data_IF_536198718344
#
_entry.id   IF_536198718344
#
_cell.length_a   1.000
_cell.length_b   1.000
_cell.length_c   1.000
_cell.angle_alpha   90.00
_cell.angle_beta   90.00
_cell.angle_gamma   90.00
#
_symmetry.space_group_name_H-M   'P 1'
#
loop_
_entity.id
_entity.type
_entity.pdbx_description
1 polymer ?
#
# COMPACT_ATOMS: atom_id res chain seq x y z
N UNK A 1 -3.70 0.57 -20.08
CA UNK A 1 -4.27 1.85 -20.52
C UNK A 1 -3.66 2.72 -21.31
N UNK A 2 -4.85 3.24 -22.12
CA UNK A 2 -4.15 3.68 -23.42
C UNK A 2 -4.02 5.15 -22.79
N UNK A 3 -3.93 5.73 -21.54
CA UNK A 3 -3.61 6.98 -20.51
C UNK A 3 -2.32 6.95 -20.44
N UNK A 4 -1.79 5.35 -20.34
CA UNK A 4 -0.41 5.87 -19.85
C UNK A 4 0.57 5.51 -21.45
N UNK A 5 1.55 6.57 -21.47
CA UNK A 5 2.60 6.50 -22.97
C UNK A 5 2.99 4.99 -22.60
N UNK A 6 3.03 4.79 -23.52
CA UNK A 6 3.89 2.93 -24.07
C UNK A 6 5.81 3.34 -23.67
N UNK A 7 6.35 4.38 -23.90
CA UNK A 7 7.92 4.74 -23.25
C UNK A 7 7.78 4.72 -21.90
N UNK A 8 6.64 5.09 -21.08
CA UNK A 8 6.89 5.08 -19.64
C UNK A 8 6.66 3.61 -19.27
N UNK A 9 5.42 2.92 -19.26
CA UNK A 9 5.21 1.16 -19.61
C UNK A 9 6.94 0.78 -20.01
N UNK A 10 7.21 1.19 -20.92
CA UNK A 10 8.51 0.14 -21.67
C UNK A 10 9.90 0.43 -20.18
N UNK A 11 9.94 1.73 -19.44
CA UNK A 11 10.50 2.36 -18.64
C UNK A 11 10.29 1.87 -17.20
N UNK A 12 9.54 1.40 -17.25
CA UNK A 12 8.86 0.83 -15.75
C UNK A 12 9.39 -1.16 -15.91
N UNK A 13 8.98 -1.46 -17.16
CA UNK A 13 9.09 -2.81 -17.55
C UNK A 13 11.34 -2.56 -16.91
N UNK A 14 11.78 -2.37 -17.78
CA UNK A 14 13.34 -2.10 -17.83
C UNK A 14 13.49 -1.71 -16.40
N UNK A 15 12.62 -0.78 -15.39
CA UNK A 15 12.94 -1.04 -13.96
C UNK A 15 13.23 -2.23 -13.46
N UNK A 16 11.81 -2.44 -13.61
CA UNK A 16 11.40 -4.29 -13.08
C UNK A 16 12.56 -5.11 -13.14
N UNK A 17 13.07 -5.94 -14.58
CA UNK A 17 14.16 -6.59 -15.08
C UNK A 17 15.47 -5.97 -14.07
N UNK A 18 15.60 -5.04 -13.98
CA UNK A 18 16.99 -4.65 -13.97
C UNK A 18 17.05 -4.53 -11.92
N UNK A 19 15.82 -4.79 -11.53
CA UNK A 19 16.10 -5.09 -10.21
C UNK A 19 15.53 -6.10 -9.28
N UNK A 20 14.83 -7.21 -10.29
CA UNK A 20 14.16 -8.65 -10.32
C UNK A 20 15.28 -9.50 -8.89
N UNK A 21 16.58 -9.60 -9.15
CA UNK A 21 17.02 -10.08 -8.01
C UNK A 21 17.42 -9.20 -6.18
N UNK A 22 17.04 -7.74 -6.69
CA UNK A 22 17.51 -7.25 -5.63
C UNK A 22 16.79 -7.98 -4.13
N UNK A 23 17.35 -7.90 -3.39
CA UNK A 23 16.83 -8.32 -1.87
C UNK A 23 16.88 -7.42 -0.62
N UNK A 24 17.61 -6.46 -0.55
CA UNK A 24 17.83 -5.33 0.29
C UNK A 24 16.52 -4.60 0.46
N UNK A 25 15.80 -4.33 -0.43
CA UNK A 25 14.26 -3.23 0.20
C UNK A 25 13.61 -4.06 -1.04
N UNK A 26 12.84 -3.41 -1.49
CA UNK A 26 11.47 -3.71 -2.31
C UNK A 26 10.72 -1.83 -2.15
N UNK A 27 10.51 -1.89 -3.38
CA UNK A 27 10.06 -0.11 -3.55
C UNK A 27 8.96 -0.62 -4.57
N UNK A 28 7.57 -0.37 -3.91
CA UNK A 28 6.65 -0.37 -4.87
C UNK A 28 5.67 0.67 -5.09
N UNK A 29 6.08 1.38 -6.69
CA UNK A 29 5.49 2.72 -7.10
C UNK A 29 3.42 2.25 -6.90
N UNK A 30 3.08 3.08 -6.47
CA UNK A 30 1.77 3.15 -6.40
C UNK A 30 1.34 4.16 -7.89
N UNK A 31 1.34 3.53 -8.95
CA UNK A 31 1.24 4.55 -10.28
C UNK A 31 -0.13 4.17 -10.97
N UNK A 32 -0.95 5.70 -10.64
CA UNK A 32 -2.25 5.04 -11.63
C UNK A 32 -3.06 4.29 -10.89
N UNK A 33 -3.20 4.16 -9.58
CA UNK A 33 -3.56 3.11 -8.07
C UNK A 33 -4.79 3.96 -7.96
N UNK A 34 -5.72 3.05 -7.03
CA UNK A 34 -6.55 3.47 -6.43
C UNK A 34 -7.30 1.89 -5.46
N UNK A 35 -7.19 2.38 -4.28
CA UNK A 35 -7.51 1.01 -3.43
C UNK A 35 -9.17 0.20 -4.04
N UNK A 36 -10.02 1.26 -4.08
CA UNK A 36 -11.73 0.92 -4.37
C UNK A 36 -11.46 -0.13 -5.64
N UNK A 37 -10.49 0.89 -7.21
CA UNK A 37 -10.51 -0.16 -8.15
C UNK A 37 -9.75 -1.70 -7.90
N UNK A 38 -8.75 -1.80 -7.15
CA UNK A 38 -8.16 -2.91 -6.84
C UNK A 38 -8.90 -3.61 -6.03
N UNK A 39 -9.96 -3.16 -5.08
CA UNK A 39 -10.94 -4.42 -4.66
C UNK A 39 -12.00 -4.74 -5.30
N UNK A 40 -12.11 -4.15 -6.29
CA UNK A 40 -13.01 -4.27 -7.58
C UNK A 40 -12.57 -5.09 -8.37
N UNK A 41 -11.64 -5.16 -9.09
CA UNK A 41 -10.58 -5.96 -9.57
C UNK A 41 -10.35 -7.41 -9.32
N UNK A 42 -9.96 -7.60 -7.60
CA UNK A 42 -9.48 -9.33 -6.98
C UNK A 42 -11.37 -9.59 -6.80
N UNK A 43 -11.68 -8.96 -6.81
CA UNK A 43 -13.49 -9.49 -6.77
C UNK A 43 -14.00 -10.08 -8.06
N UNK A 44 -13.46 -9.21 -9.32
CA UNK A 44 -14.26 -9.82 -10.60
C UNK A 44 -12.92 -11.00 -10.73
N UNK A 45 -11.52 -11.17 -10.38
CA UNK A 45 -10.79 -11.72 -10.53
C UNK A 45 -11.54 -13.67 -9.75
N UNK A 46 -11.98 -13.14 -9.00
CA UNK A 46 -12.39 -14.41 -7.83
C UNK A 46 -13.79 -14.82 -9.03
N UNK A 47 -14.60 -13.72 -9.05
CA UNK A 47 -15.59 -14.21 -10.03
C UNK A 47 -15.64 -15.18 -11.45
N UNK A 48 -14.80 -14.80 -12.03
CA UNK A 48 -14.21 -15.21 -13.09
C UNK A 48 -13.62 -16.73 -13.24
N UNK A 49 -12.47 -16.77 -11.82
CA UNK A 49 -11.93 -18.09 -11.69
C UNK A 49 -13.38 -19.31 -10.81
N UNK A 50 -14.67 -18.57 -10.74
CA UNK A 50 -15.39 -19.32 -10.46
C UNK A 50 -15.77 -19.99 -9.29
N UNK A 51 -15.21 -19.19 -8.38
CA UNK A 51 -15.07 -19.71 -6.71
C UNK A 51 -16.06 -19.08 -6.13
N UNK A 52 -16.30 -20.06 -5.35
CA UNK A 52 -17.49 -20.30 -4.65
C UNK A 52 -18.05 -19.17 -3.76
N UNK A 53 -18.95 -18.55 -3.18
CA UNK A 53 -19.70 -18.06 -2.55
C UNK A 53 -18.56 -17.96 -1.15
N UNK A 54 -18.56 -19.05 -0.41
CA UNK A 54 -18.84 -19.14 1.16
C UNK A 54 -17.08 -19.89 0.86
N UNK A 55 -16.21 -19.95 -0.02
CA UNK A 55 -14.82 -20.06 -0.26
C UNK A 55 -14.48 -18.34 -0.38
N UNK A 56 -15.13 -17.49 -0.61
CA UNK A 56 -14.37 -16.33 -0.31
C UNK A 56 -14.46 -15.78 1.14
N UNK A 57 -13.41 -15.23 1.14
CA UNK A 57 -12.45 -14.90 2.37
C UNK A 57 -11.24 -13.96 2.56
N UNK A 58 -10.83 -13.27 3.47
CA UNK A 58 -9.98 -12.57 3.94
C UNK A 58 -8.77 -12.66 3.21
N UNK A 59 -8.18 -13.64 2.65
CA UNK A 59 -6.99 -14.62 2.16
C UNK A 59 -7.40 -14.38 0.37
N UNK A 60 -8.89 -15.28 -0.10
CA UNK A 60 -9.21 -15.00 -1.19
C UNK A 60 -9.07 -14.18 -2.02
N UNK A 61 -9.88 -12.79 -0.70
CA UNK A 61 -9.45 -11.22 -2.01
C UNK A 61 -8.26 -10.95 -1.53
N UNK A 62 -6.85 -11.37 -0.61
CA UNK A 62 -5.74 -11.02 -0.67
C UNK A 62 -5.20 -11.82 -1.92
N UNK A 63 -4.87 -12.81 -2.01
CA UNK A 63 -4.40 -13.13 -3.46
C UNK A 63 -4.62 -12.88 -4.45
N UNK A 64 -5.86 -12.33 -4.89
CA UNK A 64 -5.87 -11.42 -6.23
C UNK A 64 -6.58 -10.09 -6.02
N UNK A 65 -5.70 -9.43 -4.85
CA UNK A 65 -4.84 -7.87 -4.82
C UNK A 65 -3.59 -7.72 -6.03
N UNK A 66 -3.52 -6.10 -6.52
CA UNK A 66 -2.71 -6.36 -7.40
C UNK A 66 -1.16 -6.54 -6.93
N UNK A 67 -0.99 -6.77 -5.67
CA UNK A 67 0.55 -7.24 -4.86
C UNK A 67 0.44 -8.22 -3.69
N UNK A 68 0.00 -9.16 -4.21
CA UNK A 68 -0.87 -10.48 -2.92
C UNK A 68 0.33 -10.67 -1.65
N UNK A 69 1.97 -10.81 -2.22
CA UNK A 69 2.58 -11.17 -1.75
C UNK A 69 3.33 -9.41 -0.45
N UNK A 70 2.89 -8.62 -0.96
CA UNK A 70 3.24 -7.19 -0.58
C UNK A 70 2.62 -7.39 0.91
N UNK A 71 3.86 -7.17 1.86
CA UNK A 71 3.52 -6.95 3.45
C UNK A 71 2.23 -5.76 3.34
N UNK A 72 1.34 -5.53 4.92
CA UNK A 72 0.21 -4.61 5.13
C UNK A 72 1.81 -3.44 5.92
N UNK A 73 1.10 -2.08 5.22
CA UNK A 73 1.93 -1.33 5.81
C UNK A 73 2.35 -1.34 7.65
N UNK A 74 2.83 -1.23 8.27
CA UNK A 74 3.57 -0.92 9.58
C UNK A 74 2.43 0.72 9.96
N UNK A 75 3.34 1.43 8.85
CA UNK A 75 3.49 2.38 9.46
C UNK A 75 3.15 3.63 7.56
N UNK A 76 2.01 4.39 8.01
CA UNK A 76 1.57 5.06 6.41
C UNK A 76 2.28 6.70 6.91
N UNK A 77 2.98 7.36 6.16
CA UNK A 77 3.17 8.71 5.95
C UNK A 77 2.15 9.35 5.30
N UNK A 78 1.65 11.28 5.54
CA UNK A 78 1.37 11.72 4.70
C UNK A 78 1.45 12.93 5.03
N UNK A 79 1.89 13.69 3.85
CA UNK A 79 2.33 14.76 4.20
C UNK A 79 1.35 15.65 3.97
N UNK A 80 1.98 17.41 3.89
CA UNK A 80 0.39 18.19 3.60
C UNK A 80 -0.43 18.62 4.41
N UNK A 81 -0.47 18.22 5.76
CA UNK A 81 -1.09 18.65 6.33
C UNK A 81 -3.02 17.77 6.35
N UNK A 82 -3.21 16.58 5.32
CA UNK A 82 -3.76 16.52 5.24
C UNK A 82 -4.52 15.19 6.09
N UNK A 83 -5.70 15.49 6.50
CA UNK A 83 -5.90 13.88 7.26
C UNK A 83 -6.93 13.19 6.90
N UNK A 84 -6.27 12.36 5.87
CA UNK A 84 -7.08 11.85 4.78
C UNK A 84 -6.61 10.16 4.02
N UNK A 85 -6.82 9.68 3.81
CA UNK A 85 -6.56 8.38 3.32
C UNK A 85 -6.41 8.48 1.39
N UNK A 86 -7.23 8.88 0.95
CA UNK A 86 -7.82 9.50 -0.41
C UNK A 86 -7.12 8.08 -1.22
N UNK A 87 -8.11 7.04 -0.84
CA UNK A 87 -7.94 5.88 -1.70
C UNK A 87 -6.76 5.21 -1.86
N UNK A 88 -6.09 5.40 -0.64
CA UNK A 88 -4.52 4.48 -0.99
C UNK A 88 -4.59 3.31 -0.27
N UNK A 89 -4.06 2.20 -0.90
CA UNK A 89 -4.06 0.91 0.32
C UNK A 89 -4.85 0.58 1.06
N UNK A 90 -6.80 0.45 0.41
CA UNK A 90 -7.31 0.50 1.31
C UNK A 90 -7.51 -0.75 2.26
N UNK A 91 -7.43 -1.87 1.66
CA UNK A 91 -7.08 -3.25 1.91
C UNK A 91 -5.80 -3.80 2.71
N UNK A 92 -4.93 -2.93 2.39
CA UNK A 92 -3.45 -3.32 3.40
C UNK A 92 -3.02 -2.48 4.74
N UNK A 93 -3.91 -1.29 4.21
CA UNK A 93 -3.73 -0.10 5.46
C UNK A 93 -4.82 -0.63 6.72
N UNK A 94 -5.57 -1.77 6.80
CA UNK A 94 -6.33 -1.98 7.25
C UNK A 94 -6.18 -1.47 9.23
N UNK A 95 -4.80 -2.67 9.58
CA UNK A 95 -3.97 -2.01 10.76
C UNK A 95 -3.22 -1.29 10.63
N UNK A 96 -2.98 -0.44 9.51
CA UNK A 96 -1.40 0.33 9.82
C UNK A 96 -1.68 1.40 10.90
N UNK A 97 -0.07 2.07 11.30
CA UNK A 97 -0.16 3.47 11.73
C UNK A 97 -0.24 4.62 11.09
N UNK A 98 -1.27 5.95 11.75
CA UNK A 98 -1.31 6.44 10.09
C UNK A 98 0.01 7.50 11.12
N UNK A 99 0.43 8.35 10.11
CA UNK A 99 1.54 9.57 10.78
C UNK A 99 0.95 10.83 9.26
N UNK A 100 0.58 11.65 10.21
CA UNK A 100 0.09 12.96 8.98
C UNK A 100 1.14 14.24 9.27
N UNK A 101 1.55 14.77 8.64
CA UNK A 101 3.05 16.04 8.85
C UNK A 101 2.50 17.27 7.85
N UNK A 102 2.85 18.39 8.50
CA UNK A 102 2.79 19.56 7.59
C UNK A 102 3.35 19.94 6.73
N UNK A 103 4.68 19.42 6.85
CA UNK A 103 6.21 19.25 5.70
C UNK A 103 5.27 18.70 4.51
N UNK A 104 5.38 19.37 3.39
CA UNK A 104 5.49 19.22 2.16
C UNK A 104 6.20 18.17 1.65
N UNK A 105 5.52 17.62 0.78
CA UNK A 105 6.34 16.52 -0.05
C UNK A 105 7.59 16.71 -1.12
N UNK A 106 8.09 17.82 -1.52
CA UNK A 106 9.23 18.39 -1.90
C UNK A 106 10.31 18.93 -0.82
N UNK A 107 9.79 19.12 -0.17
CA UNK A 107 10.43 19.65 1.31
C UNK A 107 11.23 18.57 2.34
N UNK A 108 10.04 17.63 2.49
CA UNK A 108 10.04 15.79 3.17
C UNK A 108 11.63 15.57 3.26
N UNK A 109 12.44 15.61 3.98
CA UNK A 109 13.75 15.03 4.09
C UNK A 109 13.59 13.78 5.21
N UNK A 110 15.21 13.33 5.21
CA UNK A 110 15.37 11.72 6.16
C UNK A 110 15.38 12.31 7.63
N UNK A 111 15.24 13.13 7.67
CA UNK A 111 15.23 13.52 9.20
C UNK A 111 13.46 13.78 9.84
N UNK A 112 12.59 13.95 8.80
CA UNK A 112 11.49 13.29 8.48
C UNK A 112 10.24 11.97 8.94
N UNK A 113 11.44 11.34 7.83
CA UNK A 113 11.36 9.70 8.30
C UNK A 113 11.37 9.62 9.16
N UNK A 114 12.82 9.90 9.92
CA UNK A 114 13.03 9.24 10.91
C UNK A 114 12.17 9.69 12.46
N UNK A 115 11.47 10.96 12.31
CA UNK A 115 10.44 11.76 13.34
C UNK A 115 9.09 10.80 13.34
N UNK A 116 8.76 10.24 12.15
CA UNK A 116 7.50 9.44 11.86
C UNK A 116 7.85 8.25 12.35
N UNK A 117 9.02 7.82 12.09
CA UNK A 117 9.33 6.00 12.94
C UNK A 117 9.18 6.22 14.21
N UNK A 118 10.29 7.19 14.51
CA UNK A 118 10.10 8.02 16.13
C UNK A 118 8.86 7.60 16.88
N UNK A 119 7.74 8.43 16.14
CA UNK A 119 6.55 8.54 16.84
C UNK A 119 6.23 6.88 16.73
N UNK A 120 6.28 6.79 15.73
CA UNK A 120 5.42 5.29 15.24
C UNK A 120 5.67 4.36 16.67
N UNK A 121 7.02 4.50 16.84
CA UNK A 121 7.73 3.74 17.87
C UNK A 121 7.30 3.49 19.29
N UNK A 122 6.80 4.88 19.43
CA UNK A 122 6.94 5.33 20.74
C UNK A 122 5.22 5.21 21.15
N UNK A 123 4.53 4.93 20.65
CA UNK A 123 3.46 4.94 20.67
C UNK A 123 2.83 3.24 21.60
N UNK A 124 2.15 3.13 22.49
CA UNK A 124 1.55 2.07 23.12
C UNK A 124 1.04 1.32 22.29
N UNK A 125 1.45 -0.05 21.34
CA UNK A 125 0.98 -0.80 21.04
C UNK A 125 0.34 -2.17 22.05
N UNK A 126 -1.14 -1.06 22.32
CA UNK A 126 -2.45 -2.21 22.88
C UNK A 126 -2.88 -3.34 21.62
N UNK A 127 -1.90 -4.88 22.38
CA UNK A 127 -2.63 -5.99 21.96
C UNK A 127 -3.71 -6.53 21.78
N UNK A 128 -4.76 -5.84 21.18
CA UNK A 128 -6.30 -6.22 21.31
C UNK A 128 -7.13 -5.75 22.54
N UNK A 129 -6.58 -5.60 23.55
CA UNK A 129 -6.44 -5.54 24.76
C UNK A 129 -7.29 -4.42 25.40
N UNK A 130 -8.10 -4.33 25.19
CA UNK A 130 -9.60 -3.51 26.59
C UNK A 130 -8.37 -3.56 27.76
N UNK A 131 -8.28 -2.13 28.19
CA UNK A 131 -7.52 -2.23 29.20
C UNK A 131 -8.40 -2.14 30.09
N UNK A 132 -7.94 -2.85 30.86
CA UNK A 132 -8.29 -3.44 32.77
C UNK A 132 -8.09 -1.90 33.40
#
# INVERSE_FOLDING_TARGET
DWRVPKRLIRSMDEALERTDGNRAMTLNIAFNYGGRAEIVDAVRSLVAEGIRPEKVDEKAIRSHLYLPDMPDPDLVIRTSGEFRISNFLLWELAYSELVFTDVLWPDFRRENLFEAVREYQSRDRRFGGVDQ
#
